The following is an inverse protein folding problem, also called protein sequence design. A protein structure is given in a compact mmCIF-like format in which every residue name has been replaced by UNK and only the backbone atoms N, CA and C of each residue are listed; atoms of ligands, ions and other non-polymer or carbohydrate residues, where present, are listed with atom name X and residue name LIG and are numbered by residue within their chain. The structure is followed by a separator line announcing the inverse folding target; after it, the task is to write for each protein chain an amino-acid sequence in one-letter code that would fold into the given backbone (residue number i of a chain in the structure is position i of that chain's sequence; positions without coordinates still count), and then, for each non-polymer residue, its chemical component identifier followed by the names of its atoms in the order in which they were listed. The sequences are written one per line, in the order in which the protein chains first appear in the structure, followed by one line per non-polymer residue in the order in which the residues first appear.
data_IF_894632415904
#
_entry.id   IF_894632415904
#
_cell.length_a   1.000
_cell.length_b   1.000
_cell.length_c   1.000
_cell.angle_alpha   90.00
_cell.angle_beta   90.00
_cell.angle_gamma   90.00
#
_symmetry.space_group_name_H-M   'P 1'
#
loop_
_entity.id
_entity.type
_entity.pdbx_description
1 polymer ?
#
# COMPACT_ATOMS: atom_id res chain seq x y z
N UNK A 1 -18.37 -3.80 -5.87
CA UNK A 1 -18.10 -4.09 -4.59
C UNK A 1 -16.58 -3.29 -4.83
N UNK A 2 -16.50 -2.25 -4.22
CA UNK A 2 -15.11 -1.16 -3.67
C UNK A 2 -14.00 -2.11 -3.99
N UNK A 3 -12.69 -2.20 -4.68
CA UNK A 3 -11.61 -2.47 -4.88
C UNK A 3 -10.27 -1.54 -4.83
N UNK A 4 -9.44 -1.62 -3.58
CA UNK A 4 -8.63 -0.83 -3.25
C UNK A 4 -7.00 -1.73 -3.75
N UNK A 5 -6.12 -0.68 -4.02
CA UNK A 5 -4.87 -1.10 -4.52
C UNK A 5 -4.02 -0.62 -3.60
N UNK A 6 -3.18 -0.89 -3.00
CA UNK A 6 -2.18 -0.61 -2.01
C UNK A 6 -0.55 -0.73 -2.50
N UNK A 7 0.02 0.52 -2.93
CA UNK A 7 1.33 0.40 -3.45
C UNK A 7 1.51 0.83 -2.46
N UNK A 8 2.99 0.08 -2.25
CA UNK A 8 4.37 0.17 -1.14
C UNK A 8 5.65 0.38 -1.55
N UNK A 9 6.24 1.83 -1.47
CA UNK A 9 7.57 2.17 -1.92
C UNK A 9 8.22 2.00 -0.67
N UNK A 10 9.61 1.91 -0.64
CA UNK A 10 10.46 2.63 0.31
C UNK A 10 11.20 1.28 1.11
N UNK A 11 11.06 1.08 2.25
CA UNK A 11 11.79 0.34 3.22
C UNK A 11 10.57 -0.86 3.79
N UNK A 12 11.17 -2.16 4.06
CA UNK A 12 10.71 -2.95 5.30
C UNK A 12 9.58 -2.88 6.44
N UNK A 13 9.72 -1.61 6.51
CA UNK A 13 8.59 -0.65 7.73
C UNK A 13 7.01 -0.38 7.25
N UNK A 14 7.54 0.04 5.61
CA UNK A 14 6.33 0.51 4.85
C UNK A 14 5.49 -1.45 4.54
N UNK A 15 6.14 -1.92 4.34
CA UNK A 15 5.86 -3.65 4.00
C UNK A 15 4.73 -4.07 5.10
N UNK A 16 5.44 -3.92 6.17
CA UNK A 16 4.40 -4.38 7.46
C UNK A 16 3.30 -3.40 7.60
N UNK A 17 3.30 -2.38 7.91
CA UNK A 17 2.30 -1.26 7.59
C UNK A 17 1.25 -1.75 6.74
N UNK A 18 2.04 -1.96 5.44
CA UNK A 18 0.59 -2.40 4.15
C UNK A 18 0.19 -3.72 4.30
N UNK A 19 0.78 -4.47 4.83
CA UNK A 19 0.55 -5.83 5.41
C UNK A 19 -0.98 -5.89 6.35
N UNK A 20 -0.48 -4.99 7.60
CA UNK A 20 -1.11 -4.59 8.68
C UNK A 20 -2.77 -3.77 7.95
N UNK A 21 -2.91 -3.01 6.68
CA UNK A 21 -3.57 -1.82 6.35
C UNK A 21 -4.13 -3.33 6.08
N UNK A 22 -3.57 -4.15 4.82
CA UNK A 22 -4.97 -4.97 4.15
C UNK A 22 -5.21 -5.98 5.36
N UNK A 23 -4.78 -6.84 6.22
CA UNK A 23 -5.85 -7.51 6.97
C UNK A 23 -7.40 -6.76 7.26
N UNK A 24 -6.75 -5.15 8.03
CA UNK A 24 -7.88 -4.53 8.11
C UNK A 24 -9.34 -4.42 7.19
N UNK A 25 -8.06 -4.63 5.77
CA UNK A 25 -9.11 -3.84 4.92
C UNK A 25 -9.96 -5.11 4.47
N UNK A 26 -9.46 -6.54 4.71
CA UNK A 26 -10.06 -8.00 4.29
C UNK A 26 -10.97 -8.10 5.24
N UNK A 27 -11.19 -7.80 6.71
CA UNK A 27 -11.83 -7.61 7.90
C UNK A 27 -13.13 -6.78 7.30
N UNK A 28 -13.29 -6.44 6.21
CA UNK A 28 -14.09 -5.49 6.26
C UNK A 28 -15.29 -5.95 4.99
N UNK A 29 -14.21 -7.05 4.56
CA UNK A 29 -14.70 -7.80 3.37
C UNK A 29 -14.64 -6.76 2.19
N UNK A 30 -13.74 -6.10 1.72
CA UNK A 30 -13.58 -5.14 0.91
C UNK A 30 -12.33 -5.95 -0.23
N UNK A 31 -12.19 -6.09 -1.40
CA UNK A 31 -11.82 -6.68 -2.11
C UNK A 31 -10.07 -5.75 -2.58
N UNK A 32 -8.75 -6.24 -2.17
CA UNK A 32 -7.68 -5.38 -2.55
C UNK A 32 -6.70 -6.26 -3.07
N UNK A 33 -5.63 -5.35 -3.80
CA UNK A 33 -4.50 -5.53 -4.60
C UNK A 33 -3.25 -5.15 -4.15
N UNK A 34 -2.31 -5.84 -4.28
CA UNK A 34 -0.96 -5.08 -4.02
C UNK A 34 0.04 -4.60 -5.31
N UNK A 35 0.16 -3.85 -5.21
CA UNK A 35 1.43 -3.49 -6.34
C UNK A 35 1.21 -3.76 -7.96
N UNK A 36 -0.44 -3.59 -7.30
CA UNK A 36 -1.05 -3.70 -9.55
C UNK A 36 -0.43 -2.19 -9.95
N UNK A 37 -0.54 -2.00 -11.67
CA UNK A 37 -0.07 -0.97 -12.21
C UNK A 37 -1.40 -1.09 -13.26
N UNK A 38 -2.41 -1.70 -12.48
CA UNK A 38 -3.64 -1.70 -13.56
C UNK A 38 -4.54 -0.51 -12.77
N UNK A 39 -5.58 -0.07 -13.73
CA UNK A 39 -6.47 0.65 -13.36
C UNK A 39 -7.87 -0.26 -12.97
N UNK A 40 -7.71 -1.24 -12.11
CA UNK A 40 -8.96 -2.06 -11.61
C UNK A 40 -9.50 -1.26 -10.45
N UNK A 41 -8.74 -0.47 -9.93
CA UNK A 41 -8.96 -0.38 -8.48
C UNK A 41 -9.58 0.53 -8.38
N UNK A 42 -10.89 1.07 -7.75
CA UNK A 42 -11.44 2.03 -7.45
C UNK A 42 -10.92 3.17 -6.31
N UNK A 43 -9.89 2.58 -5.48
CA UNK A 43 -9.20 3.70 -4.65
C UNK A 43 -7.58 3.24 -5.08
N UNK A 44 -6.90 3.80 -4.71
CA UNK A 44 -5.01 3.64 -4.89
C UNK A 44 -4.15 4.22 -3.29
N UNK A 45 -4.00 3.90 -2.62
CA UNK A 45 -3.41 4.22 -1.44
C UNK A 45 -1.97 4.15 -1.89
N UNK A 46 -1.02 4.69 -1.40
CA UNK A 46 0.51 4.89 -1.54
C UNK A 46 0.64 5.04 -0.33
N UNK A 47 1.55 4.22 -0.42
CA UNK A 47 2.79 4.05 1.43
C UNK A 47 4.19 3.88 1.21
N UNK A 48 4.32 5.10 1.08
CA UNK A 48 5.86 6.01 0.73
C UNK A 48 7.15 6.23 2.16
N UNK A 49 7.87 6.18 1.72
CA UNK A 49 8.98 7.02 3.07
C UNK A 49 9.06 8.48 2.34
N UNK A 50 8.44 9.45 3.41
CA UNK A 50 8.51 10.88 3.35
C UNK A 50 10.49 11.11 3.54
N UNK A 51 11.12 9.91 4.04
CA UNK A 51 12.47 10.64 4.41
C UNK A 51 12.79 9.47 3.96
N UNK A 52 14.07 9.43 2.43
CA UNK A 52 14.64 8.48 2.33
C UNK A 52 15.98 9.05 2.79
N UNK A 53 16.87 8.21 3.69
CA UNK A 53 18.27 8.96 3.66
C UNK A 53 18.49 9.19 2.19
N UNK A 54 18.91 9.94 1.30
CA UNK A 54 19.62 10.88 0.54
C UNK A 54 20.82 12.45 0.76
N UNK A 55 20.67 11.89 2.25
CA UNK A 55 21.21 12.85 2.68
C UNK A 55 22.90 11.84 2.88
N UNK A 56 23.42 11.14 2.47
CA UNK A 56 24.71 11.39 2.40
C UNK A 56 25.23 12.11 1.51
N UNK A 57 25.93 13.12 2.43
CA UNK A 57 26.84 14.32 1.70
C UNK A 57 28.35 13.88 2.39
#
# INVERSE_FOLDING_TARGET
MAKINIITIGCSKNLVDSENLATQINNQNIEFTFNEFNFDADTVVINTCGFICKFAK
#
